data_IF_670876289398
#
_entry.id   IF_670876289398
#
_cell.length_a   1.000
_cell.length_b   1.000
_cell.length_c   1.000
_cell.angle_alpha   90.00
_cell.angle_beta   90.00
_cell.angle_gamma   90.00
#
_symmetry.space_group_name_H-M   'P 1'
#
loop_
_entity.id
_entity.type
_entity.pdbx_description
1 polymer ?
#
# COMPACT_ATOMS: atom_id res chain seq x y z
N UNK A 1 -7.84 20.87 8.61
CA UNK A 1 -7.27 19.45 8.55
C UNK A 1 -6.49 19.05 9.76
N UNK A 2 -6.87 17.80 10.12
CA UNK A 2 -6.35 17.25 11.31
C UNK A 2 -4.33 17.09 10.79
N UNK A 3 -3.94 17.32 12.17
CA UNK A 3 -2.57 17.47 12.00
C UNK A 3 -2.07 15.85 11.81
N UNK A 4 -3.11 14.15 12.24
CA UNK A 4 -2.84 13.30 12.33
C UNK A 4 -3.12 12.87 10.34
N UNK A 5 -3.70 13.62 10.02
CA UNK A 5 -4.52 13.77 8.58
C UNK A 5 -3.11 13.58 7.58
N UNK A 6 -2.89 15.42 7.97
CA UNK A 6 -1.56 15.63 7.58
C UNK A 6 -0.22 14.75 7.34
N UNK A 7 -0.08 14.39 8.11
CA UNK A 7 1.14 12.98 8.29
C UNK A 7 0.79 11.86 7.38
N UNK A 8 -0.60 11.28 7.18
CA UNK A 8 -0.87 10.35 6.65
C UNK A 8 -0.90 10.51 5.44
N UNK A 9 -1.09 11.54 4.64
CA UNK A 9 -1.44 12.09 3.07
C UNK A 9 0.47 12.44 2.70
N UNK A 10 1.27 12.99 3.74
CA UNK A 10 2.83 13.03 3.22
C UNK A 10 3.62 11.42 3.34
N UNK A 11 2.89 10.72 4.28
CA UNK A 11 3.44 9.64 4.19
C UNK A 11 2.27 8.63 2.60
N UNK A 12 1.34 8.84 2.54
CA UNK A 12 0.87 8.69 0.87
C UNK A 12 1.64 8.61 -0.04
N UNK A 13 2.36 9.84 0.10
CA UNK A 13 2.75 10.29 -0.97
C UNK A 13 4.30 9.85 -1.57
N UNK A 14 4.95 9.96 -0.48
CA UNK A 14 5.85 9.10 -0.09
C UNK A 14 6.34 7.68 -0.50
N UNK A 15 4.86 6.85 0.00
CA UNK A 15 4.88 5.57 -0.66
C UNK A 15 4.60 5.56 -1.94
N UNK A 16 3.58 6.23 -2.44
CA UNK A 16 3.34 6.43 -4.06
C UNK A 16 4.81 6.72 -5.32
N UNK A 17 5.70 7.75 -4.59
CA UNK A 17 6.62 8.02 -5.31
C UNK A 17 7.56 6.77 -5.09
N UNK A 18 7.60 5.64 -4.33
CA UNK A 18 8.63 5.01 -3.79
C UNK A 18 8.14 3.75 -4.97
N UNK A 19 6.71 3.85 -5.02
CA UNK A 19 6.36 2.53 -5.28
C UNK A 19 6.45 2.69 -7.46
N UNK A 20 6.08 4.23 -7.77
CA UNK A 20 6.95 4.27 -8.89
C UNK A 20 8.38 4.52 -9.40
N UNK A 21 8.97 4.62 -8.34
CA UNK A 21 10.38 4.45 -8.47
C UNK A 21 10.73 3.11 -8.74
N UNK A 22 10.31 2.22 -8.37
CA UNK A 22 10.61 0.51 -8.23
C UNK A 22 9.50 -0.52 -9.26
N UNK A 23 9.10 0.80 -10.00
CA UNK A 23 7.76 -0.01 -10.70
C UNK A 23 8.50 -1.69 -11.44
N UNK A 24 9.46 -2.28 -11.30
CA UNK A 24 10.03 -3.17 -11.75
C UNK A 24 8.85 -4.55 -11.45
N UNK A 25 9.09 -5.57 -12.65
CA UNK A 25 8.48 -7.01 -12.51
C UNK A 25 9.16 -7.48 -11.30
N UNK A 26 8.33 -8.11 -10.33
CA UNK A 26 8.55 -8.91 -8.99
C UNK A 26 7.91 -10.34 -9.53
N UNK A 27 8.03 -11.13 -8.89
CA UNK A 27 7.48 -12.64 -8.97
C UNK A 27 7.05 -12.33 -7.26
N UNK A 28 6.06 -13.17 -7.35
CA UNK A 28 5.26 -13.25 -5.89
C UNK A 28 4.41 -14.51 -5.86
N UNK A 29 5.08 -15.47 -5.15
CA UNK A 29 4.87 -16.57 -4.40
C UNK A 29 3.83 -16.22 -3.59
N UNK A 30 2.61 -16.49 -3.58
CA UNK A 30 1.65 -16.35 -2.57
C UNK A 30 0.54 -17.76 -2.46
N UNK A 31 0.92 -18.36 -1.17
CA UNK A 31 0.31 -19.91 -0.63
C UNK A 31 0.65 -20.98 -2.28
N UNK A 32 -0.64 -21.36 -3.25
CA UNK A 32 -0.15 -21.69 -4.42
C UNK A 32 -0.98 -21.26 -5.74
N UNK A 33 0.22 -19.87 -5.32
CA UNK A 33 -0.04 -18.96 -6.72
C UNK A 33 1.04 -18.56 -6.88
N UNK A 34 1.55 -18.31 -8.48
CA UNK A 34 3.36 -17.66 -8.29
C UNK A 34 2.29 -16.79 -9.74
N UNK A 35 3.09 -15.27 -9.35
CA UNK A 35 2.66 -14.59 -9.95
C UNK A 35 3.64 -13.22 -10.74
N UNK A 36 3.79 -12.91 -11.60
CA UNK A 36 4.37 -12.23 -12.00
C UNK A 36 4.22 -10.79 -12.79
N UNK A 37 4.26 -9.77 -11.42
CA UNK A 37 3.47 -8.58 -11.68
C UNK A 37 4.38 -6.98 -11.24
N UNK A 38 3.92 -6.27 -11.68
CA UNK A 38 4.55 -4.56 -11.15
C UNK A 38 4.39 -4.60 -10.06
N UNK A 39 6.45 -4.57 -8.92
CA UNK A 39 5.93 -4.08 -7.70
C UNK A 39 5.49 -2.95 -7.21
N UNK A 40 5.17 -1.69 -8.15
CA UNK A 40 4.48 -0.87 -7.33
C UNK A 40 3.01 -1.09 -7.12
N UNK A 41 2.31 -2.02 -7.93
CA UNK A 41 0.91 -2.46 -7.90
C UNK A 41 1.13 -3.45 -6.54
N UNK A 42 2.18 -3.98 -6.18
CA UNK A 42 2.25 -5.03 -4.79
C UNK A 42 2.03 -3.89 -3.99
N UNK A 43 3.46 -2.91 -4.08
CA UNK A 43 3.21 -1.75 -3.13
C UNK A 43 1.79 -1.23 -2.53
N UNK A 44 1.12 -0.49 -3.40
CA UNK A 44 -0.05 0.38 -3.64
C UNK A 44 -1.21 -0.51 -3.00
N UNK A 45 -0.88 -1.52 -3.55
CA UNK A 45 -2.30 -3.03 -2.79
C UNK A 45 -2.05 -3.38 -1.51
N UNK A 46 -1.16 -3.62 -1.29
CA UNK A 46 -0.37 -3.40 0.39
C UNK A 46 -0.92 -2.34 1.18
N UNK A 47 -0.71 -1.30 0.49
CA UNK A 47 -0.78 0.21 1.36
C UNK A 47 -2.10 0.35 1.03
N UNK A 48 -3.35 0.26 0.50
CA UNK A 48 -4.41 0.20 0.65
C UNK A 48 -5.17 -0.78 1.41
N UNK A 49 -4.96 -2.14 1.35
CA UNK A 49 -4.98 -3.02 2.25
C UNK A 49 -4.96 -2.86 3.77
N UNK A 50 -3.69 -2.18 3.81
CA UNK A 50 -3.65 -1.67 5.25
C UNK A 50 -4.14 -0.83 5.95
N UNK A 51 -4.95 0.75 4.89
CA UNK A 51 -5.57 1.37 5.15
C UNK A 51 -7.16 1.43 5.29
N UNK A 52 -7.23 0.27 4.74
CA UNK A 52 -8.82 -0.66 5.05
C UNK A 52 -9.09 -1.27 6.19
N UNK A 53 -7.99 -2.54 6.40
CA UNK A 53 -7.98 -2.50 8.11
C UNK A 53 -7.95 -1.52 9.26
N UNK A 54 -7.07 -0.64 8.86
CA UNK A 54 -7.04 0.43 10.13
C UNK A 54 -8.50 1.15 10.18
N UNK A 55 -9.31 1.31 8.49
CA UNK A 55 -10.47 2.10 8.86
C UNK A 55 -11.62 1.07 9.30
N UNK A 56 -11.32 -0.28 9.22
CA UNK A 56 -12.35 -1.04 9.74
C UNK A 56 -12.16 -1.14 11.23
N UNK A 57 -10.94 -1.41 11.35
CA UNK A 57 -10.91 -1.04 13.22
C UNK A 57 -10.93 0.18 13.50
N UNK A 58 -11.46 1.42 13.14
CA UNK A 58 -11.90 2.63 13.45
C UNK A 58 -13.81 2.44 13.59
N UNK A 59 -14.24 1.90 13.19
CA UNK A 59 -15.33 1.38 12.65
C UNK A 59 -16.11 0.25 13.93
N UNK A 60 -14.87 -0.32 14.87
CA UNK A 60 -15.53 -1.31 15.73
C UNK A 60 -15.34 -0.65 16.93
N UNK A 61 -14.78 0.62 17.02
CA UNK A 61 -14.14 1.31 18.44
C UNK A 61 -15.38 2.08 18.30
#
# INVERSE_FOLDING_TARGET
MDWKFAVALIFAIIVAIFAIQNAGVVEVSFLAFELSISQALVILISAVFGALVALMLSLVR
#
